data_IF_039854866964
#
_entry.id   IF_039854866964
#
_cell.length_a   1.000
_cell.length_b   1.000
_cell.length_c   1.000
_cell.angle_alpha   90.00
_cell.angle_beta   90.00
_cell.angle_gamma   90.00
#
_symmetry.space_group_name_H-M   'P 1'
#
loop_
_entity.id
_entity.type
_entity.pdbx_description
1 polymer ?
#
# COMPACT_ATOMS: atom_id res chain seq x y z
N UNK A 1 -1.03 -17.86 -6.61
CA UNK A 1 -0.19 -17.52 -7.18
C UNK A 1 1.29 -17.20 -6.36
N UNK A 2 0.49 -16.58 -4.86
CA UNK A 2 1.99 -16.01 -4.20
C UNK A 2 3.02 -17.17 -3.89
N UNK A 3 2.77 -18.54 -4.14
CA UNK A 3 3.89 -20.11 -3.87
C UNK A 3 4.40 -20.05 -5.17
N UNK A 4 4.10 -19.91 -6.41
CA UNK A 4 4.67 -20.20 -7.73
C UNK A 4 5.53 -19.14 -7.78
N UNK A 5 5.33 -17.40 -7.50
CA UNK A 5 6.10 -16.38 -7.44
C UNK A 5 7.25 -16.67 -6.34
N UNK A 6 6.88 -16.55 -5.29
CA UNK A 6 7.93 -16.88 -4.35
C UNK A 6 9.15 -18.12 -5.16
N UNK A 7 8.59 -19.40 -5.57
CA UNK A 7 9.66 -20.29 -5.65
C UNK A 7 10.45 -20.04 -6.33
N UNK A 8 9.35 -19.35 -8.01
CA UNK A 8 10.36 -19.08 -9.00
C UNK A 8 11.68 -18.07 -8.58
N UNK A 9 11.05 -17.41 -8.14
CA UNK A 9 12.15 -15.89 -7.37
C UNK A 9 12.76 -16.50 -6.93
N UNK A 10 13.02 -17.38 -5.83
CA UNK A 10 13.89 -18.06 -5.11
C UNK A 10 15.10 -18.99 -5.77
N UNK A 11 14.51 -19.35 -6.51
CA UNK A 11 15.00 -20.18 -7.34
C UNK A 11 16.13 -19.96 -9.14
N UNK A 12 15.30 -18.73 -9.53
CA UNK A 12 15.82 -17.75 -10.46
C UNK A 12 16.93 -16.90 -9.68
N UNK A 13 16.84 -17.18 -8.62
CA UNK A 13 18.70 -16.03 -7.83
C UNK A 13 19.48 -16.67 -7.39
N UNK A 14 18.94 -18.25 -7.08
CA UNK A 14 20.35 -19.07 -6.77
C UNK A 14 21.01 -19.48 -8.68
N UNK A 15 20.10 -19.86 -9.20
CA UNK A 15 20.69 -19.96 -10.87
C UNK A 15 21.75 -19.17 -11.32
N UNK A 16 21.23 -17.77 -11.17
CA UNK A 16 21.38 -16.80 -11.23
C UNK A 16 23.25 -16.44 -11.66
N UNK A 17 23.37 -17.14 -10.17
CA UNK A 17 25.05 -16.90 -9.31
C UNK A 17 25.91 -17.87 -10.41
N UNK A 18 25.63 -19.11 -11.16
CA UNK A 18 26.42 -20.02 -11.49
C UNK A 18 26.28 -19.26 -13.39
N UNK A 19 25.45 -18.94 -13.79
CA UNK A 19 25.24 -17.81 -15.67
C UNK A 19 26.40 -17.52 -15.66
N UNK A 20 27.52 -18.00 -16.73
CA UNK A 20 28.59 -17.27 -17.36
C UNK A 20 27.93 -16.25 -18.64
N UNK A 21 27.18 -16.01 -19.02
CA UNK A 21 26.73 -15.28 -20.13
C UNK A 21 25.96 -13.99 -19.48
N UNK A 22 25.71 -13.24 -20.21
CA UNK A 22 25.29 -11.53 -19.31
C UNK A 22 23.81 -11.67 -19.88
N UNK A 23 23.88 -12.18 -20.77
CA UNK A 23 22.28 -12.22 -21.60
C UNK A 23 21.15 -13.50 -20.98
N UNK A 24 21.88 -14.37 -20.65
CA UNK A 24 21.02 -15.01 -19.28
C UNK A 24 20.87 -14.43 -18.40
N UNK A 25 22.25 -13.93 -17.93
CA UNK A 25 21.77 -13.24 -16.16
C UNK A 25 20.74 -12.37 -16.29
N UNK A 26 20.05 -11.42 -17.55
CA UNK A 26 19.57 -10.23 -18.01
C UNK A 26 18.43 -11.12 -18.11
N UNK A 27 17.87 -12.49 -18.74
CA UNK A 27 16.88 -13.11 -18.70
C UNK A 27 16.21 -13.02 -17.86
N UNK A 28 17.29 -13.69 -16.26
CA UNK A 28 16.94 -14.64 -15.14
C UNK A 28 16.62 -12.90 -14.09
N UNK A 29 17.30 -11.86 -14.04
CA UNK A 29 16.62 -10.83 -14.02
C UNK A 29 15.27 -10.21 -14.21
N UNK A 30 15.19 -10.36 -15.33
CA UNK A 30 13.75 -9.89 -16.01
C UNK A 30 12.47 -10.78 -15.03
N UNK A 31 13.32 -12.33 -15.30
CA UNK A 31 11.91 -13.36 -14.35
C UNK A 31 11.58 -12.63 -13.12
N UNK A 32 12.67 -12.58 -12.38
CA UNK A 32 13.10 -12.02 -10.91
C UNK A 32 12.35 -10.89 -10.90
N UNK A 33 12.07 -9.96 -11.74
CA UNK A 33 11.84 -8.52 -12.02
C UNK A 33 10.07 -8.47 -11.82
N UNK A 34 9.64 -9.85 -12.70
CA UNK A 34 8.25 -9.90 -12.55
C UNK A 34 7.48 -10.62 -11.35
N UNK A 35 8.23 -11.61 -10.96
CA UNK A 35 7.81 -12.87 -9.65
C UNK A 35 8.10 -11.94 -8.25
N UNK A 36 9.08 -11.15 -8.11
CA UNK A 36 9.53 -10.43 -7.37
C UNK A 36 7.87 -9.62 -5.92
N UNK A 37 7.32 -8.31 -7.49
CA UNK A 37 6.47 -7.59 -6.73
C UNK A 37 5.25 -8.78 -6.33
N UNK A 38 5.07 -9.69 -7.09
CA UNK A 38 3.85 -10.70 -7.52
C UNK A 38 3.81 -11.73 -5.76
N UNK A 39 4.88 -11.59 -5.59
CA UNK A 39 5.37 -12.85 -4.16
C UNK A 39 4.93 -11.13 -2.91
N UNK A 40 5.49 -10.08 -2.88
CA UNK A 40 5.94 -9.53 -1.50
C UNK A 40 4.65 -8.75 -1.53
N UNK A 41 3.53 -8.16 -2.70
CA UNK A 41 2.62 -7.69 -2.30
C UNK A 41 1.27 -8.33 -1.75
N UNK A 42 1.04 -9.87 -2.90
CA UNK A 42 0.62 -10.71 -2.61
C UNK A 42 0.19 -11.40 -1.24
N UNK A 43 1.49 -11.30 -0.51
CA UNK A 43 1.65 -11.53 0.90
C UNK A 43 1.24 -10.93 1.81
N UNK A 44 1.91 -9.54 1.67
CA UNK A 44 1.00 -8.59 2.28
C UNK A 44 -0.49 -7.97 1.92
N UNK A 45 -0.93 -8.41 1.29
CA UNK A 45 -2.38 -8.56 1.16
C UNK A 45 -3.29 -9.78 1.98
N UNK A 46 -2.35 -10.85 1.55
CA UNK A 46 -3.17 -11.94 2.11
C UNK A 46 -3.14 -12.11 3.90
N UNK A 47 -1.91 -11.05 4.52
CA UNK A 47 -1.62 -10.77 5.51
C UNK A 47 -2.32 -9.98 5.98
N UNK A 48 -2.88 -8.46 5.65
CA UNK A 48 -3.76 -7.26 5.88
C UNK A 48 -5.13 -8.39 5.56
N UNK A 49 -5.98 -8.95 5.05
CA UNK A 49 -7.47 -9.93 5.00
C UNK A 49 -7.16 -11.17 5.98
N UNK A 50 -5.96 -11.60 6.80
CA UNK A 50 -6.81 -12.35 7.70
C UNK A 50 -6.04 -11.71 9.15
N UNK A 51 -5.34 -10.76 9.26
CA UNK A 51 -5.48 -9.99 10.16
C UNK A 51 -6.82 -9.75 11.11
N UNK A 52 -7.25 -9.61 12.43
CA UNK A 52 -8.23 -8.93 13.29
C UNK A 52 -8.09 -7.40 12.31
N UNK A 53 -8.89 -6.99 12.10
CA UNK A 53 -8.82 -5.07 12.13
C UNK A 53 -8.43 -4.42 13.35
N UNK A 54 -8.15 -5.17 14.88
CA UNK A 54 -7.54 -4.34 15.85
C UNK A 54 -6.40 -4.48 16.28
N UNK A 55 -5.38 -5.13 15.10
CA UNK A 55 -4.15 -5.27 15.16
C UNK A 55 -3.63 -4.96 13.94
N UNK A 56 -4.80 -4.51 13.15
CA UNK A 56 -4.09 -4.37 11.10
C UNK A 56 -3.02 -3.31 11.45
N UNK A 57 -2.93 -2.28 12.07
CA UNK A 57 -1.22 -1.54 11.93
C UNK A 57 -0.51 -2.13 12.56
N UNK A 58 -0.36 -2.91 12.77
CA UNK A 58 0.82 -3.48 13.83
C UNK A 58 1.23 -4.77 12.83
N UNK A 59 0.17 -5.46 12.22
CA UNK A 59 0.55 -6.44 11.54
C UNK A 59 1.40 -6.03 10.08
N UNK A 60 0.56 -4.77 9.57
CA UNK A 60 0.83 -4.45 8.16
C UNK A 60 2.27 -3.73 8.49
N UNK A 61 2.44 -2.73 9.74
CA UNK A 61 3.86 -2.75 9.51
C UNK A 61 5.21 -3.09 9.61
N UNK A 62 4.68 -4.29 10.53
CA UNK A 62 5.55 -5.66 11.38
C UNK A 62 6.05 -6.55 9.84
N UNK A 63 5.05 -6.45 9.11
CA UNK A 63 5.62 -7.32 7.76
C UNK A 63 6.64 -6.52 7.04
N UNK A 64 6.91 -5.11 6.95
CA UNK A 64 8.16 -4.75 6.58
C UNK A 64 9.49 -5.33 6.97
N UNK A 65 9.65 -5.90 8.64
CA UNK A 65 10.73 -5.84 9.35
C UNK A 65 11.76 -7.08 7.89
N UNK A 66 11.45 -7.76 7.75
CA UNK A 66 12.07 -8.28 7.07
C UNK A 66 12.73 -7.91 5.88
N UNK A 67 12.35 -6.59 5.03
CA UNK A 67 12.70 -6.06 4.01
C UNK A 67 13.79 -5.34 4.79
N UNK A 68 13.88 -4.38 6.13
CA UNK A 68 15.12 -3.80 6.70
C UNK A 68 16.19 -5.01 7.14
N UNK A 69 15.58 -5.69 7.47
CA UNK A 69 16.69 -6.94 7.65
C UNK A 69 17.23 -7.63 6.84
N UNK A 70 16.80 -7.43 5.54
CA UNK A 70 17.31 -7.63 4.21
C UNK A 70 18.49 -6.60 4.03
N UNK A 71 18.25 -5.51 3.61
CA UNK A 71 19.08 -4.20 3.70
C UNK A 71 20.24 -4.17 4.37
N UNK A 72 20.49 -4.36 5.56
CA UNK A 72 21.47 -4.73 6.55
C UNK A 72 21.87 -5.88 6.22
N UNK A 73 21.58 -6.94 5.98
CA UNK A 73 22.23 -8.29 5.84
C UNK A 73 22.95 -8.16 4.14
N UNK A 74 22.36 -7.45 3.11
CA UNK A 74 23.16 -7.00 2.23
C UNK A 74 23.96 -6.34 2.43
N UNK A 75 24.00 -5.19 3.55
CA UNK A 75 25.67 -4.45 3.63
C UNK A 75 26.69 -5.00 4.45
N UNK A 76 25.97 -6.10 5.07
CA UNK A 76 27.09 -6.95 5.39
C UNK A 76 27.82 -7.88 5.25
N UNK A 77 26.94 -8.70 4.08
CA UNK A 77 27.76 -9.64 3.25
C UNK A 77 28.28 -8.95 2.06
N UNK A 78 28.06 -7.95 1.91
CA UNK A 78 28.86 -6.96 0.62
C UNK A 78 29.78 -6.45 1.25
N UNK A 79 30.66 -6.31 2.55
CA UNK A 79 31.41 -5.82 3.36
C UNK A 79 32.56 -7.12 3.23
N UNK A 80 31.76 -8.82 3.53
CA UNK A 80 32.53 -9.76 3.99
C UNK A 80 32.92 -10.58 2.43
N UNK A 81 31.86 -10.87 1.57
CA UNK A 81 31.44 -11.34 0.16
C UNK A 81 32.28 -10.84 -1.09
N UNK A 82 33.63 -10.61 -1.38
CA UNK A 82 33.66 -9.22 -2.56
C UNK A 82 33.19 -9.89 -3.71
N UNK A 83 33.69 -11.23 -3.36
CA UNK A 83 32.73 -12.24 -5.22
C UNK A 83 31.42 -11.69 -5.28
N UNK A 84 31.01 -11.33 -5.82
CA UNK A 84 29.92 -11.00 -6.35
C UNK A 84 28.63 -12.25 -6.78
N UNK A 85 29.62 -13.38 -7.31
CA UNK A 85 29.01 -14.51 -7.43
C UNK A 85 28.23 -15.30 -5.94
N UNK A 86 29.05 -15.84 -5.01
CA UNK A 86 28.66 -15.99 -3.43
C UNK A 86 28.13 -15.06 -3.04
N UNK A 87 28.53 -13.73 -3.12
CA UNK A 87 27.60 -12.75 -2.49
C UNK A 87 26.10 -13.03 -2.96
N UNK A 88 25.63 -13.01 -3.97
CA UNK A 88 24.24 -13.11 -4.54
C UNK A 88 23.76 -14.50 -4.13
N UNK A 89 24.53 -16.08 -3.97
CA UNK A 89 24.47 -16.92 -3.51
C UNK A 89 23.73 -17.11 -1.49
N UNK A 90 24.83 -16.31 -1.13
CA UNK A 90 24.71 -16.63 0.31
C UNK A 90 23.11 -15.63 0.59
N UNK A 91 22.76 -14.30 -0.16
CA UNK A 91 21.52 -13.83 -0.04
C UNK A 91 20.51 -14.41 -0.57
N UNK A 92 20.51 -15.24 -1.48
CA UNK A 92 19.52 -16.16 -2.11
C UNK A 92 19.60 -17.35 -1.46
N UNK A 93 20.39 -18.06 -0.70
CA UNK A 93 20.12 -19.10 -0.27
C UNK A 93 19.23 -19.52 1.20
N UNK A 94 19.37 -18.21 1.85
CA UNK A 94 17.77 -18.52 3.23
C UNK A 94 16.45 -18.16 2.31
N UNK A 95 16.44 -18.11 1.43
CA UNK A 95 14.99 -17.57 0.77
C UNK A 95 14.23 -19.08 0.75
N UNK A 96 15.41 -20.43 0.16
CA UNK A 96 14.91 -21.63 -0.29
C UNK A 96 14.46 -22.52 1.31
N UNK A 97 15.28 -21.92 2.53
CA UNK A 97 15.17 -22.88 3.69
C UNK A 97 13.61 -22.25 4.03
N UNK A 98 13.09 -20.93 4.04
CA UNK A 98 11.59 -20.58 3.85
C UNK A 98 10.55 -21.17 2.83
N UNK A 99 10.65 -21.72 2.26
CA UNK A 99 10.22 -22.36 0.69
C UNK A 99 9.01 -22.94 2.03
N UNK A 100 9.33 -24.36 2.86
CA UNK A 100 8.58 -25.46 3.23
C UNK A 100 7.53 -24.29 3.92
N UNK A 101 7.45 -23.38 4.03
CA UNK A 101 6.40 -22.22 5.52
C UNK A 101 5.66 -22.15 4.29
N UNK A 102 5.94 -22.20 3.08
CA UNK A 102 4.26 -22.02 2.05
C UNK A 102 3.52 -23.16 2.10
N UNK A 103 3.54 -24.07 3.09
CA UNK A 103 2.53 -25.43 3.38
C UNK A 103 1.87 -25.23 4.57
N UNK A 104 2.22 -24.39 5.26
CA UNK A 104 1.42 -24.00 6.29
C UNK A 104 0.51 -22.45 5.87
N UNK A 105 0.63 -21.94 4.94
CA UNK A 105 -0.31 -21.25 4.73
C UNK A 105 -1.51 -21.57 4.14
N UNK A 106 -2.59 -21.03 4.57
CA UNK A 106 -4.08 -20.77 3.93
C UNK A 106 -4.65 -19.72 3.39
N UNK A 107 -5.27 -19.87 2.04
CA UNK A 107 -5.68 -18.58 1.75
C UNK A 107 -6.79 -18.05 2.41
N UNK A 108 -6.89 -16.64 1.98
CA UNK A 108 -7.94 -15.20 2.59
C UNK A 108 -9.49 -16.10 2.79
N UNK A 109 -9.74 -16.19 3.58
CA UNK A 109 -10.92 -16.65 4.23
C UNK A 109 -12.57 -15.89 3.35
N UNK A 110 -11.88 -14.22 3.67
CA UNK A 110 -12.95 -13.36 2.90
C UNK A 110 -12.85 -13.45 1.02
N UNK A 111 -11.34 -13.94 0.65
CA UNK A 111 -11.47 -14.28 -1.08
C UNK A 111 -12.13 -15.79 -1.33
N UNK A 112 -12.17 -16.41 -0.51
CA UNK A 112 -12.99 -18.05 -0.44
C UNK A 112 -14.45 -17.41 -0.91
N UNK A 113 -15.38 -16.87 0.33
CA UNK A 113 -16.57 -16.28 0.69
C UNK A 113 -17.07 -15.64 -1.21
N UNK A 114 -16.17 -14.82 -1.34
CA UNK A 114 -16.47 -13.55 -2.84
C UNK A 114 -16.45 -14.75 -3.78
N UNK A 115 -15.43 -15.64 -3.92
CA UNK A 115 -15.40 -16.88 -5.13
C UNK A 115 -16.71 -17.75 -4.94
N UNK A 116 -17.67 -17.65 -3.72
CA UNK A 116 -18.34 -19.07 -3.74
C UNK A 116 -18.08 -20.41 -2.87
N UNK A 117 -16.80 -20.09 -2.72
CA UNK A 117 -16.11 -21.50 -2.36
C UNK A 117 -16.06 -21.63 -0.84
N UNK A 118 -17.38 -21.92 -0.74
CA UNK A 118 -17.71 -21.92 1.10
C UNK A 118 -16.80 -22.98 2.39
N UNK A 119 -17.22 -24.50 1.33
CA UNK A 119 -16.69 -25.02 1.91
C UNK A 119 -14.81 -25.37 2.47
N UNK A 120 -14.18 -24.50 1.61
CA UNK A 120 -13.12 -24.03 1.66
C UNK A 120 -12.70 -22.86 2.76
N UNK A 121 -13.63 -21.90 2.03
CA UNK A 121 -13.72 -21.04 3.32
C UNK A 121 -14.14 -21.35 5.07
N UNK A 122 -14.64 -22.37 4.90
CA UNK A 122 -15.31 -23.20 6.21
C UNK A 122 -14.46 -24.05 6.83
N UNK A 123 -13.72 -24.77 6.16
CA UNK A 123 -11.99 -25.49 6.87
C UNK A 123 -10.62 -24.72 7.29
N UNK A 124 -11.00 -23.32 6.72
CA UNK A 124 -9.73 -21.92 6.95
C UNK A 124 -10.54 -22.00 8.24
N UNK A 125 -11.27 -21.00 8.31
CA UNK A 125 -12.54 -20.94 9.38
C UNK A 125 -12.17 -21.83 10.96
N UNK A 126 -12.16 -23.11 10.60
CA UNK A 126 -11.86 -24.04 11.75
C UNK A 126 -10.54 -24.44 12.08
N UNK A 127 -9.70 -24.21 11.01
CA UNK A 127 -7.99 -24.26 11.42
C UNK A 127 -7.93 -23.06 12.11
N UNK A 128 -8.50 -21.50 11.73
CA UNK A 128 -7.75 -20.35 12.87
C UNK A 128 -8.36 -20.80 13.77
N UNK A 129 -9.62 -21.05 14.22
CA UNK A 129 -10.38 -21.23 15.46
C UNK A 129 -9.76 -22.36 16.75
N UNK A 130 -8.94 -23.30 16.09
CA UNK A 130 -8.30 -24.36 16.65
C UNK A 130 -7.19 -23.50 17.39
N UNK A 131 -6.74 -22.63 15.94
CA UNK A 131 -5.55 -22.34 16.30
C UNK A 131 -5.08 -21.35 17.73
N UNK A 132 -6.35 -20.64 17.70
CA UNK A 132 -6.98 -19.21 18.16
C UNK A 132 -7.47 -19.30 19.32
N UNK A 133 -8.29 -20.41 19.69
CA UNK A 133 -8.98 -21.01 21.17
C UNK A 133 -10.51 -20.10 20.68
N UNK A 134 -10.89 -19.98 19.55
CA UNK A 134 -12.12 -18.97 18.91
C UNK A 134 -13.44 -20.24 19.47
N UNK A 135 -14.06 -19.91 19.77
CA UNK A 135 -15.53 -20.93 19.63
C UNK A 135 -16.59 -20.26 18.56
N UNK A 136 -16.09 -21.06 17.40
CA UNK A 136 -17.20 -20.42 16.27
C UNK A 136 -18.68 -21.09 16.40
N UNK A 137 -19.36 -20.67 15.92
CA UNK A 137 -21.32 -20.72 15.43
C UNK A 137 -21.00 -22.40 14.69
N UNK A 138 -21.72 -23.11 15.37
CA UNK A 138 -22.27 -24.39 14.56
C UNK A 138 -22.23 -24.47 13.24
N UNK A 139 -21.73 -25.72 12.50
CA UNK A 139 -21.29 -25.45 11.06
C UNK A 139 -22.52 -24.84 10.23
N UNK A 140 -23.53 -25.10 10.51
CA UNK A 140 -24.71 -24.93 9.63
C UNK A 140 -24.97 -23.49 9.54
N UNK A 141 -24.99 -22.74 10.85
CA UNK A 141 -25.39 -21.52 11.37
C UNK A 141 -24.05 -20.85 10.40
N UNK A 142 -23.39 -21.16 10.34
CA UNK A 142 -21.61 -20.37 9.86
C UNK A 142 -21.62 -20.59 8.55
N UNK A 143 -22.24 -21.17 7.93
CA UNK A 143 -22.54 -21.59 6.50
C UNK A 143 -23.88 -20.79 5.58
N UNK A 144 -24.83 -20.15 6.63
CA UNK A 144 -25.52 -19.78 6.31
C UNK A 144 -25.36 -18.35 5.96
N UNK A 145 -24.22 -17.83 7.59
CA UNK A 145 -23.72 -16.51 7.27
C UNK A 145 -22.93 -16.11 6.07
N UNK A 146 -22.24 -17.13 5.44
CA UNK A 146 -21.41 -17.35 4.60
C UNK A 146 -22.07 -17.00 3.19
N UNK A 147 -23.21 -17.83 3.01
CA UNK A 147 -23.86 -17.73 2.21
C UNK A 147 -24.85 -16.32 1.89
N UNK A 148 -24.86 -15.47 3.10
CA UNK A 148 -25.60 -14.21 3.33
C UNK A 148 -24.70 -13.04 2.61
N UNK A 149 -23.40 -13.01 3.15
CA UNK A 149 -22.51 -12.21 2.67
C UNK A 149 -22.07 -12.42 1.24
N UNK A 150 -22.13 -13.71 0.25
CA UNK A 150 -21.96 -13.98 -0.48
C UNK A 150 -23.16 -12.91 -1.60
N UNK A 151 -24.15 -12.88 -1.08
CA UNK A 151 -25.52 -12.42 -1.66
C UNK A 151 -25.62 -10.98 -1.98
N UNK A 152 -24.72 -10.49 -0.90
CA UNK A 152 -24.60 -8.81 -0.66
C UNK A 152 -23.64 -8.28 -1.79
N UNK A 153 -22.65 -9.41 -2.09
CA UNK A 153 -21.95 -8.96 -3.05
C UNK A 153 -21.83 -8.77 -4.74
N UNK A 154 -23.16 -9.65 -5.33
CA UNK A 154 -22.79 -9.59 -6.61
C UNK A 154 -23.41 -8.81 -7.22
N UNK A 155 -24.41 -7.74 -6.65
CA UNK A 155 -24.63 -6.72 -7.63
C UNK A 155 -23.90 -5.85 -7.22
N UNK A 156 -22.87 -5.39 -6.70
CA UNK A 156 -22.26 -4.11 -6.81
C UNK A 156 -21.01 -4.17 -7.57
N UNK A 157 -20.42 -5.63 -7.67
CA UNK A 157 -19.36 -6.16 -8.36
C UNK A 157 -19.10 -5.84 -9.56
N UNK A 158 -20.24 -6.06 -10.81
CA UNK A 158 -20.27 -6.01 -11.70
C UNK A 158 -20.62 -4.49 -12.29
N UNK A 159 -21.10 -3.72 -11.80
CA UNK A 159 -21.27 -2.51 -12.04
C UNK A 159 -20.31 -1.61 -11.86
N UNK A 160 -19.37 -1.63 -10.82
CA UNK A 160 -18.49 -0.96 -10.70
C UNK A 160 -16.85 -1.28 -11.24
N UNK A 161 -16.75 -2.83 -11.98
CA UNK A 161 -15.85 -3.09 -12.46
C UNK A 161 -15.95 -2.91 -13.97
N UNK A 162 -16.98 -2.42 -14.57
CA UNK A 162 -17.17 -1.97 -15.93
C UNK A 162 -17.01 -0.08 -16.04
N UNK A 163 -16.78 0.53 -14.71
CA UNK A 163 -16.74 1.78 -15.04
C UNK A 163 -15.67 2.48 -14.32
N UNK A 164 -15.22 1.24 -13.43
CA UNK A 164 -13.13 2.23 -13.38
C UNK A 164 -12.44 1.79 -14.37
N UNK A 165 -12.48 1.10 -15.74
CA UNK A 165 -11.48 0.73 -16.37
C UNK A 165 -11.42 1.49 -17.87
N UNK A 166 -12.62 1.83 -18.28
CA UNK A 166 -13.48 2.43 -19.15
C UNK A 166 -14.48 3.64 -19.07
N UNK A 167 -13.90 4.84 -18.94
CA UNK A 167 -15.03 5.88 -19.11
C UNK A 167 -15.34 5.52 -20.62
N UNK A 168 -16.68 4.79 -21.00
CA UNK A 168 -16.74 4.65 -22.08
C UNK A 168 -18.39 5.55 -22.19
N UNK A 169 -18.90 6.11 -23.14
CA UNK A 169 -19.67 6.77 -23.30
C UNK A 169 -21.84 5.34 -23.34
N UNK A 170 -21.82 5.77 -22.47
CA UNK A 170 -23.62 5.16 -22.59
C UNK A 170 -23.88 4.18 -22.91
N UNK A 171 -24.19 2.71 -22.05
CA UNK A 171 -25.12 2.12 -22.72
C UNK A 171 -26.00 1.71 -21.97
N UNK A 172 -27.02 1.82 -22.91
CA UNK A 172 -28.54 1.37 -22.27
C UNK A 172 -28.70 0.24 -21.50
N UNK A 173 -29.83 -0.04 -20.34
CA UNK A 173 -29.88 -0.74 -19.46
C UNK A 173 -30.15 -2.33 -19.85
N UNK A 174 -29.23 -3.19 -19.25
CA UNK A 174 -29.43 -4.42 -19.15
C UNK A 174 -30.19 -4.69 -18.24
N UNK A 175 -32.26 -4.91 -18.57
CA UNK A 175 -32.45 -5.54 -17.59
C UNK A 175 -32.59 -7.45 -17.51
N UNK A 176 -32.36 -7.59 -15.98
CA UNK A 176 -33.03 -9.00 -15.71
C UNK A 176 -34.82 -8.80 -16.03
N UNK A 177 -35.30 -9.55 -16.72
CA UNK A 177 -36.79 -9.67 -16.59
C UNK A 177 -36.78 -10.52 -15.58
N UNK A 178 -37.81 -10.50 -14.10
CA UNK A 178 -37.88 -11.58 -13.58
C UNK A 178 -39.49 -10.74 -12.93
N UNK A 179 -40.40 -11.06 -13.61
CA UNK A 179 -41.81 -10.53 -12.84
C UNK A 179 -42.18 -9.29 -12.22
N UNK A 180 -42.88 -8.79 -12.76
CA UNK A 180 -45.00 -8.91 -12.42
C UNK A 180 -44.82 -7.41 -11.68
N UNK A 181 -45.34 -6.16 -12.42
CA UNK A 181 -46.47 -5.55 -11.63
C UNK A 181 -46.23 -4.43 -10.35
N UNK A 182 -46.05 -3.23 -10.38
CA UNK A 182 -47.14 -2.37 -10.15
C UNK A 182 -46.67 -0.67 -10.50
N UNK A 183 -47.73 -0.01 -10.88
CA UNK A 183 -47.91 1.36 -10.38
C UNK A 183 -46.36 2.52 -10.74
N UNK A 184 -46.15 3.48 -11.75
CA UNK A 184 -46.78 4.66 -11.56
C UNK A 184 -45.72 5.28 -10.29
N UNK A 185 -44.85 6.34 -10.85
CA UNK A 185 -43.82 7.24 -9.90
C UNK A 185 -42.58 7.00 -9.97
N UNK A 186 -41.70 7.32 -10.63
CA UNK A 186 -40.57 7.63 -10.65
C UNK A 186 -39.34 7.94 -11.12
N UNK A 187 -39.73 9.35 -12.09
CA UNK A 187 -38.53 9.63 -13.10
C UNK A 187 -37.41 10.32 -11.91
N UNK A 188 -37.68 10.94 -11.11
CA UNK A 188 -36.69 11.50 -10.40
C UNK A 188 -35.58 10.32 -9.44
N UNK A 189 -36.24 9.28 -9.50
CA UNK A 189 -35.13 8.18 -8.53
C UNK A 189 -34.26 7.95 -9.63
N UNK A 190 -34.41 7.82 -10.49
CA UNK A 190 -33.18 7.13 -11.91
C UNK A 190 -32.24 7.86 -12.30
N UNK A 191 -32.58 10.04 -12.17
CA UNK A 191 -31.52 10.45 -11.80
C UNK A 191 -31.01 10.62 -10.84
N UNK A 192 -31.18 10.33 -10.18
CA UNK A 192 -30.63 10.77 -8.97
C UNK A 192 -29.73 8.91 -8.59
N UNK A 193 -30.15 8.11 -8.52
CA UNK A 193 -29.60 6.74 -8.92
C UNK A 193 -28.28 7.17 -10.14
N UNK A 194 -28.45 7.37 -11.03
CA UNK A 194 -27.27 7.86 -12.20
C UNK A 194 -26.36 8.75 -11.95
N UNK A 195 -26.81 9.91 -11.25
CA UNK A 195 -26.02 11.35 -10.77
C UNK A 195 -25.26 10.56 -9.68
N UNK A 196 -25.64 9.79 -8.75
CA UNK A 196 -25.15 9.07 -7.11
C UNK A 196 -23.82 8.18 -7.45
N UNK A 197 -24.21 7.00 -8.66
CA UNK A 197 -23.16 6.37 -9.42
C UNK A 197 -22.17 7.13 -9.81
N UNK A 198 -22.18 8.63 -10.53
CA UNK A 198 -21.05 9.37 -11.38
C UNK A 198 -20.32 10.02 -10.42
N UNK A 199 -21.07 10.39 -9.35
CA UNK A 199 -19.91 10.92 -7.79
C UNK A 199 -19.35 9.56 -7.35
N UNK A 200 -20.20 8.39 -7.37
CA UNK A 200 -19.25 7.42 -7.09
C UNK A 200 -17.96 7.05 -7.78
N UNK A 201 -18.12 7.08 -8.62
CA UNK A 201 -16.81 6.63 -9.55
C UNK A 201 -15.74 7.87 -9.41
N UNK A 202 -16.31 9.02 -9.29
CA UNK A 202 -15.28 10.39 -8.88
C UNK A 202 -14.71 10.49 -7.63
N UNK A 203 -15.32 9.66 -6.98
CA UNK A 203 -14.43 10.04 -5.42
C UNK A 203 -13.26 8.73 -5.27
N UNK A 204 -13.65 7.39 -5.82
CA UNK A 204 -12.85 6.81 -5.94
C UNK A 204 -11.49 6.81 -6.86
N UNK A 205 -12.22 7.50 -8.46
CA UNK A 205 -11.07 8.28 -9.16
C UNK A 205 -9.66 9.11 -8.77
N UNK A 206 -10.35 10.07 -7.38
CA UNK A 206 -9.30 11.03 -6.76
C UNK A 206 -8.67 10.70 -5.99
N UNK A 207 -9.23 9.46 -5.14
CA UNK A 207 -7.89 8.62 -4.18
C UNK A 207 -7.18 7.92 -4.84
N UNK A 208 -7.70 7.12 -5.61
CA UNK A 208 -6.83 6.77 -6.96
C UNK A 208 -5.36 7.39 -7.66
N UNK A 209 -5.99 8.47 -8.19
CA UNK A 209 -4.96 8.98 -8.80
C UNK A 209 -4.21 9.89 -7.43
N UNK A 210 -4.73 9.99 -6.42
CA UNK A 210 -3.66 10.50 -5.25
C UNK A 210 -3.05 9.85 -4.32
N UNK A 211 -3.69 8.24 -4.83
CA UNK A 211 -2.88 7.50 -4.47
C UNK A 211 -1.24 6.87 -5.48
N UNK A 212 -1.84 6.72 -6.68
CA UNK A 212 -0.51 6.92 -7.60
C UNK A 212 0.56 7.46 -7.93
N UNK A 213 -0.40 9.09 -7.89
CA UNK A 213 0.83 9.98 -7.18
C UNK A 213 1.92 9.85 -6.55
N UNK A 214 1.03 9.98 -4.96
CA UNK A 214 2.00 9.48 -3.34
C UNK A 214 2.89 8.19 -3.92
N UNK A 215 2.69 7.05 -4.79
CA UNK A 215 3.42 5.91 -4.73
C UNK A 215 4.53 6.37 -5.68
N UNK A 216 4.20 6.91 -6.97
CA UNK A 216 5.53 7.84 -7.69
C UNK A 216 6.23 8.56 -7.38
N UNK A 217 6.16 9.76 -6.39
CA UNK A 217 7.04 9.94 -5.57
C UNK A 217 7.74 9.42 -4.30
N UNK A 218 6.93 8.83 -3.70
CA UNK A 218 7.73 7.61 -2.62
C UNK A 218 8.31 7.01 -3.20
N UNK A 219 8.72 6.03 -4.12
CA UNK A 219 8.88 5.43 -4.95
C UNK A 219 10.62 5.68 -5.65
N UNK A 220 10.35 6.85 -6.09
CA UNK A 220 11.61 7.54 -6.57
C UNK A 220 12.23 8.10 -5.17
N UNK A 221 12.02 9.23 -3.95
CA UNK A 221 12.67 9.58 -3.44
C UNK A 221 13.33 8.23 -2.70
N UNK A 222 12.51 7.30 -2.06
CA UNK A 222 13.01 6.16 -1.07
C UNK A 222 13.85 5.32 -1.68
N UNK A 223 14.23 5.04 -3.22
CA UNK A 223 14.79 4.58 -3.91
C UNK A 223 16.56 5.50 -4.35
N UNK A 224 15.51 6.82 -4.53
CA UNK A 224 17.42 7.54 -5.05
C UNK A 224 17.61 8.14 -3.83
N UNK A 225 17.03 7.79 -2.62
CA UNK A 225 18.16 8.10 -1.22
C UNK A 225 18.95 7.26 -0.71
N UNK A 226 18.71 5.77 -1.10
CA UNK A 226 19.37 4.67 -1.04
C UNK A 226 20.19 4.33 -2.05
N UNK A 227 20.00 4.44 -3.21
CA UNK A 227 20.95 4.51 -4.15
C UNK A 227 21.97 5.50 -4.38
N UNK A 228 22.05 6.40 -3.38
CA UNK A 228 22.44 8.18 -3.91
C UNK A 228 23.76 7.35 -2.58
N UNK A 229 24.02 6.59 -2.05
CA UNK A 229 25.21 6.28 -0.92
C UNK A 229 26.79 7.10 -1.25
N UNK A 230 26.98 6.84 -2.39
CA UNK A 230 28.66 6.53 -2.97
C UNK A 230 28.52 8.45 -2.62
N UNK A 231 27.65 9.19 -2.67
CA UNK A 231 27.76 10.81 -3.18
C UNK A 231 27.71 11.45 -2.03
N UNK A 232 27.99 10.91 -0.50
CA UNK A 232 27.66 11.23 0.84
C UNK A 232 28.71 10.72 1.54
N UNK A 233 29.68 11.02 1.04
CA UNK A 233 31.41 10.35 1.89
C UNK A 233 31.65 9.37 2.60
N UNK A 234 30.66 8.32 2.71
CA UNK A 234 30.59 6.88 3.72
C UNK A 234 30.67 5.93 2.68
N UNK A 235 31.43 4.87 3.17
CA UNK A 235 31.69 3.93 2.22
C UNK A 235 30.03 3.07 2.34
N UNK A 236 29.62 2.82 0.52
CA UNK A 236 28.29 2.16 0.26
C UNK A 236 28.04 1.17 1.22
N UNK A 237 28.71 0.34 1.69
CA UNK A 237 27.91 -0.50 2.32
C UNK A 237 28.05 -0.21 3.76
N UNK A 238 28.44 0.48 4.86
CA UNK A 238 27.95 0.53 5.41
C UNK A 238 26.87 2.11 5.71
N UNK A 239 26.82 2.36 4.65
CA UNK A 239 25.54 3.28 4.50
C UNK A 239 24.27 2.85 4.40
N UNK A 240 24.14 1.59 3.68
CA UNK A 240 23.09 0.52 3.77
C UNK A 240 22.91 0.03 4.49
N UNK A 241 24.39 -0.76 5.83
CA UNK A 241 23.26 -1.26 7.08
C UNK A 241 22.74 0.00 8.19
N UNK A 242 23.78 1.43 7.64
CA UNK A 242 23.04 2.30 8.62
C UNK A 242 21.44 2.73 7.94
N UNK A 243 21.32 2.57 6.35
CA UNK A 243 20.06 2.64 6.09
C UNK A 243 19.10 2.05 6.71
N UNK A 244 19.51 0.32 6.59
CA UNK A 244 18.48 -0.66 6.95
C UNK A 244 18.64 -0.75 8.25
N UNK A 245 19.17 -0.16 9.30
CA UNK A 245 19.17 0.31 10.95
C UNK A 245 17.81 0.97 10.84
N UNK A 246 17.97 2.47 10.07
CA UNK A 246 17.05 3.59 10.20
C UNK A 246 15.54 3.09 10.05
N UNK A 247 15.25 2.16 9.06
CA UNK A 247 14.05 1.47 9.24
C UNK A 247 12.97 1.25 9.74
N UNK A 248 14.12 0.16 10.59
CA UNK A 248 13.71 -0.32 12.04
C UNK A 248 12.76 0.81 12.84
N UNK A 249 13.11 1.31 13.38
CA UNK A 249 12.87 2.66 14.08
C UNK A 249 11.58 3.48 13.33
N UNK A 250 11.93 3.77 12.07
CA UNK A 250 10.55 3.68 11.24
C UNK A 250 9.49 3.23 11.18
N UNK A 251 9.68 2.49 11.07
CA UNK A 251 8.30 0.81 11.42
C UNK A 251 7.85 0.63 12.70
N UNK A 252 8.77 0.31 13.22
CA UNK A 252 8.41 0.27 15.05
C UNK A 252 7.70 1.24 15.73
N UNK A 253 8.70 2.24 16.08
CA UNK A 253 8.39 3.27 16.82
C UNK A 253 6.82 4.19 16.38
N UNK A 254 6.51 3.81 15.35
CA UNK A 254 5.70 4.52 14.56
C UNK A 254 4.28 4.04 14.70
N UNK A 255 4.18 2.71 15.14
CA UNK A 255 3.06 1.96 15.02
C UNK A 255 1.87 3.02 16.27
N UNK A 256 2.83 3.31 17.84
CA UNK A 256 1.56 4.07 18.43
C UNK A 256 1.70 5.08 18.14
N UNK A 257 2.60 5.93 16.95
CA UNK A 257 2.23 7.23 16.55
C UNK A 257 0.63 6.74 15.39
N UNK A 258 1.18 6.24 14.72
CA UNK A 258 -0.17 5.74 13.44
C UNK A 258 -1.58 5.59 14.21
N UNK A 259 -1.53 5.12 15.53
CA UNK A 259 -2.60 4.92 16.30
C UNK A 259 -3.45 6.14 16.29
N UNK A 260 -2.80 7.26 16.81
CA UNK A 260 -2.87 8.32 17.88
C UNK A 260 -3.12 9.41 16.71
N UNK A 261 -2.38 9.64 15.87
CA UNK A 261 -2.22 10.47 14.72
C UNK A 261 -3.31 10.38 13.58
N UNK A 262 -3.68 8.99 13.58
CA UNK A 262 -4.07 8.73 11.81
C UNK A 262 -3.14 8.42 10.97
N UNK A 263 -3.59 7.77 9.79
CA UNK A 263 -2.91 7.38 8.68
C UNK A 263 -2.34 8.55 7.60
N UNK A 264 -3.15 9.35 7.25
CA UNK A 264 -3.35 10.71 6.59
C UNK A 264 -2.00 11.74 7.16
N UNK A 265 -2.14 12.00 8.64
CA UNK A 265 -1.33 13.14 9.09
C UNK A 265 -0.25 12.52 9.29
N UNK A 266 0.51 11.08 9.82
CA UNK A 266 1.92 10.40 9.86
C UNK A 266 2.67 10.08 8.88
N UNK A 267 2.06 10.05 7.41
CA UNK A 267 2.66 9.82 6.10
C UNK A 267 2.83 11.21 5.72
N UNK A 268 2.03 12.21 6.00
CA UNK A 268 2.01 13.71 5.63
C UNK A 268 3.33 13.80 6.12
N UNK A 269 3.23 14.37 7.32
CA UNK A 269 4.45 14.50 8.41
C UNK A 269 5.58 13.83 7.89
N UNK A 270 5.65 12.67 7.49
CA UNK A 270 7.12 12.14 7.12
C UNK A 270 7.66 12.33 5.74
N UNK A 271 6.64 13.06 5.00
CA UNK A 271 6.76 13.56 3.72
C UNK A 271 7.54 14.72 4.16
N UNK A 272 7.00 15.78 4.71
CA UNK A 272 7.44 17.24 5.10
C UNK A 272 8.92 17.19 5.58
N UNK A 273 9.10 16.14 6.80
CA UNK A 273 10.16 16.03 7.16
C UNK A 273 11.34 15.61 6.19
N UNK A 274 10.97 14.86 5.32
CA UNK A 274 11.80 14.19 4.07
C UNK A 274 12.29 15.19 3.38
N UNK A 275 11.44 15.67 3.08
CA UNK A 275 11.60 17.30 2.01
C UNK A 275 12.57 18.20 2.42
N UNK A 276 12.04 18.52 4.31
CA UNK A 276 13.17 19.28 4.76
C UNK A 276 14.96 18.81 4.76
N UNK A 277 14.60 17.70 5.71
CA UNK A 277 16.12 17.00 5.44
C UNK A 277 16.89 17.07 3.87
N UNK A 278 16.34 16.95 3.27
CA UNK A 278 16.98 16.71 1.80
C UNK A 278 17.07 18.17 1.43
N UNK A 279 16.47 18.99 1.24
CA UNK A 279 16.35 20.36 1.17
C UNK A 279 17.66 20.96 1.91
N UNK A 280 17.78 21.03 2.93
CA UNK A 280 18.68 21.38 3.95
C UNK A 280 20.05 20.15 3.29
N UNK A 281 20.14 19.17 3.05
CA UNK A 281 21.17 18.50 2.16
C UNK A 281 21.61 19.18 1.00
N UNK A 282 20.64 19.44 0.17
CA UNK A 282 20.98 20.45 -0.85
C UNK A 282 21.99 21.37 -0.66
N UNK A 283 21.42 22.25 0.26
CA UNK A 283 22.50 23.66 0.53
C UNK A 283 23.62 22.78 1.33
N UNK A 284 23.78 22.20 2.05
CA UNK A 284 24.80 21.93 2.80
C UNK A 284 26.44 21.79 2.00
N UNK A 285 27.54 22.22 2.46
CA UNK A 285 28.84 22.00 1.81
C UNK A 285 29.53 20.92 1.86
N UNK A 286 30.03 20.54 0.99
CA UNK A 286 30.89 18.63 1.12
C UNK A 286 31.52 18.49 2.16
N UNK A 287 32.00 19.51 2.88
CA UNK A 287 33.04 19.06 3.85
C UNK A 287 32.33 18.55 5.48
N UNK A 288 31.43 18.72 5.39
CA UNK A 288 30.92 18.27 6.65
C UNK A 288 30.04 16.94 6.59
N UNK A 289 30.81 15.53 6.81
CA UNK A 289 30.13 14.33 6.55
C UNK A 289 29.43 14.27 6.92
N UNK A 290 29.48 14.60 8.56
CA UNK A 290 28.54 14.18 9.65
C UNK A 290 27.26 14.71 9.66
N UNK A 291 27.31 15.88 9.24
CA UNK A 291 25.95 16.55 8.59
C UNK A 291 24.96 16.01 7.95
N UNK A 292 26.10 16.32 6.91
CA UNK A 292 25.49 14.77 5.66
C UNK A 292 24.74 13.80 5.67
N UNK A 293 25.40 12.62 6.42
CA UNK A 293 25.23 11.17 7.18
C UNK A 293 24.29 11.67 7.93
N UNK A 294 23.99 12.63 8.86
CA UNK A 294 22.66 12.41 10.15
C UNK A 294 21.48 13.60 9.20
N UNK A 295 22.02 14.29 8.05
CA UNK A 295 19.86 14.83 7.79
C UNK A 295 19.71 13.27 6.73
N UNK A 296 20.70 12.77 5.85
CA UNK A 296 20.32 11.77 5.21
C UNK A 296 19.48 11.02 6.00
N UNK A 297 19.82 10.20 7.14
CA UNK A 297 19.94 9.20 7.53
C UNK A 297 18.31 10.09 8.50
N UNK A 298 17.85 10.92 8.47
CA UNK A 298 16.68 11.85 9.36
C UNK A 298 15.59 11.58 8.07
N UNK A 299 15.96 11.71 7.15
CA UNK A 299 15.33 11.86 5.30
C UNK A 299 14.60 10.77 5.74
N UNK A 300 16.07 9.42 5.56
CA UNK A 300 16.20 8.00 5.74
C UNK A 300 14.39 7.39 6.45
N UNK A 301 14.69 8.10 7.15
CA UNK A 301 13.73 7.32 8.20
C UNK A 301 12.49 7.72 7.89
N UNK A 302 12.07 9.45 8.01
CA UNK A 302 11.18 9.99 7.41
C UNK A 302 10.08 9.35 6.58
N UNK A 303 11.18 8.91 5.34
CA UNK A 303 10.45 8.08 4.19
C UNK A 303 9.96 7.01 3.99
N UNK A 304 10.87 6.40 4.80
CA UNK A 304 10.42 4.61 4.77
C UNK A 304 9.33 4.80 6.13
N UNK A 305 9.11 5.64 7.27
CA UNK A 305 8.12 5.89 7.76
C UNK A 305 6.56 5.76 7.03
N UNK A 306 7.03 6.88 6.17
CA UNK A 306 5.85 7.35 4.92
C UNK A 306 5.79 6.28 4.57
N UNK A 307 6.69 5.47 3.62
CA UNK A 307 6.29 4.30 2.64
C UNK A 307 5.46 3.31 3.40
N UNK A 308 5.83 2.89 4.61
CA UNK A 308 4.92 1.58 5.30
C UNK A 308 3.57 2.07 5.24
N UNK A 309 3.19 3.32 6.06
CA UNK A 309 1.92 4.61 6.16
C UNK A 309 1.14 4.15 5.42
N UNK A 310 1.92 4.92 3.47
CA UNK A 310 0.91 5.14 2.54
C UNK A 310 0.67 3.54 1.92
N UNK A 311 1.43 2.54 2.18
CA UNK A 311 1.34 1.29 1.72
C UNK A 311 0.05 0.78 2.92
N UNK A 312 0.00 0.54 4.12
CA UNK A 312 -1.34 0.70 5.19
C UNK A 312 -2.56 1.08 4.21
N UNK A 313 -2.24 2.70 4.44
CA UNK A 313 -3.47 3.55 3.95
C UNK A 313 -3.95 3.06 2.32
N UNK A 314 -3.14 2.65 1.67
CA UNK A 314 -4.11 2.12 0.49
C UNK A 314 -4.61 0.59 0.93
N UNK A 315 -4.49 -0.21 1.57
CA UNK A 315 -5.20 -0.79 1.71
C UNK A 315 -6.17 -0.88 2.59
N UNK A 316 -6.07 0.22 3.63
CA UNK A 316 -7.65 0.69 3.93
C UNK A 316 -7.97 1.39 2.93
N UNK A 317 -8.07 2.11 2.22
CA UNK A 317 -9.07 2.40 1.59
C UNK A 317 -9.60 1.92 0.24
N UNK A 318 -8.70 1.18 -0.25
CA UNK A 318 -9.47 0.35 -1.53
C UNK A 318 -10.26 -0.69 -1.24
N UNK A 319 -12.01 -0.81 -0.95
CA UNK A 319 -12.47 -2.24 -0.84
C UNK A 319 -11.96 -3.73 -1.28
N UNK A 320 -11.76 -4.53 -0.55
CA UNK A 320 -11.64 -5.63 -0.88
C UNK A 320 -11.90 -6.08 -1.92
N UNK A 321 -13.17 -6.37 -2.61
CA UNK A 321 -12.69 -6.27 -4.40
C UNK A 321 -12.03 -5.61 -5.62
N UNK A 322 -11.62 -5.12 -5.27
CA UNK A 322 -10.73 -3.92 -5.69
C UNK A 322 -9.56 -3.55 -5.23
N UNK A 323 -9.27 -4.00 -4.14
CA UNK A 323 -8.03 -3.70 -3.40
C UNK A 323 -6.86 -4.37 -4.32
N UNK A 324 -6.70 -5.72 -4.32
CA UNK A 324 -5.79 -6.58 -4.91
C UNK A 324 -5.17 -6.10 -6.40
N UNK A 325 -6.54 -5.39 -6.80
CA UNK A 325 -6.23 -4.68 -8.67
C UNK A 325 -5.92 -3.32 -7.91
N UNK A 326 -6.10 -2.23 -7.26
CA UNK A 326 -5.97 -0.85 -6.82
C UNK A 326 -4.44 -1.08 -5.99
N UNK A 327 -4.24 -1.64 -5.87
CA UNK A 327 -3.34 -2.07 -4.73
C UNK A 327 -1.58 -1.97 -5.44
N UNK A 328 -2.16 -2.90 -6.93
CA UNK A 328 -1.20 -3.54 -7.82
C UNK A 328 -0.88 -2.52 -8.76
N UNK A 329 -1.90 -1.33 -9.15
CA UNK A 329 -1.98 -0.40 -9.96
C UNK A 329 -0.76 0.56 -9.46
N UNK A 330 -1.26 1.10 -7.90
CA UNK A 330 -0.29 2.16 -7.08
C UNK A 330 1.50 1.41 -7.31
N UNK A 331 1.13 0.60 -6.93
CA UNK A 331 2.69 -0.13 -6.95
C UNK A 331 3.82 -0.39 -7.92
N UNK A 332 3.03 -0.61 -9.09
CA UNK A 332 3.30 -0.26 -11.03
C UNK A 332 3.86 1.42 -10.79
N UNK A 333 2.89 2.11 -10.62
CA UNK A 333 3.65 3.32 -10.29
C UNK A 333 5.07 3.91 -9.61
N UNK A 334 4.49 3.05 -8.27
CA UNK A 334 5.94 3.16 -7.33
C UNK A 334 7.28 2.83 -7.86
N UNK A 335 6.83 1.73 -9.36
CA UNK A 335 7.97 1.12 -9.45
C UNK A 335 8.83 1.95 -10.85
N UNK A 336 7.77 2.68 -11.41
CA UNK A 336 8.11 3.44 -12.32
C UNK A 336 8.78 5.02 -11.86
N UNK A 337 8.70 5.46 -10.44
CA UNK A 337 9.13 6.29 -9.96
C UNK A 337 10.92 5.27 -9.53
N UNK A 338 10.59 4.63 -8.95
CA UNK A 338 11.56 3.59 -8.19
C UNK A 338 12.63 3.39 -9.74
N UNK A 339 12.39 3.48 -11.19
CA UNK A 339 13.03 3.23 -12.46
C UNK A 339 13.58 4.52 -12.78
N UNK A 340 12.94 6.00 -12.44
CA UNK A 340 13.62 6.77 -13.03
C UNK A 340 14.48 7.49 -11.77
N UNK A 341 14.44 7.23 -10.55
CA UNK A 341 15.22 7.43 -9.72
C UNK A 341 16.98 7.52 -10.07
N UNK A 342 17.53 6.55 -9.88
CA UNK A 342 19.00 6.25 -10.61
C UNK A 342 19.48 7.38 -11.90
N UNK A 343 18.50 7.40 -13.05
CA UNK A 343 18.79 8.42 -13.93
C UNK A 343 18.41 9.84 -13.47
N UNK A 344 17.96 10.24 -12.73
CA UNK A 344 18.09 11.65 -12.00
C UNK A 344 18.91 12.28 -11.13
N UNK A 345 19.51 11.11 -10.28
CA UNK A 345 20.62 10.68 -9.73
C UNK A 345 21.75 11.32 -10.56
N UNK A 346 22.55 10.24 -11.55
CA UNK A 346 22.89 10.67 -12.59
C UNK A 346 23.18 11.48 -13.10
N UNK A 347 22.23 11.63 -13.94
CA UNK A 347 21.68 12.94 -14.43
C UNK A 347 22.27 13.99 -14.21
N UNK A 348 21.60 14.10 -13.25
CA UNK A 348 21.41 15.83 -12.43
C UNK A 348 22.43 15.58 -11.49
N UNK A 349 23.04 14.87 -11.00
CA UNK A 349 24.52 14.76 -10.33
C UNK A 349 25.53 14.83 -11.19
N UNK A 350 25.40 14.85 -12.72
CA UNK A 350 26.76 15.49 -13.50
C UNK A 350 26.67 17.01 -13.36
N UNK A 351 25.47 17.49 -13.23
CA UNK A 351 25.43 19.19 -13.13
C UNK A 351 25.68 19.60 -12.10
N UNK A 352 25.37 19.18 -11.01
CA UNK A 352 25.61 19.27 -9.72
C UNK A 352 24.95 18.11 -8.60
N UNK A 353 26.10 18.23 -7.68
CA UNK A 353 25.28 17.15 -6.30
C UNK A 353 24.16 17.21 -5.81
N UNK A 354 23.62 18.58 -5.67
CA UNK A 354 22.66 19.02 -4.61
C UNK A 354 21.26 19.01 -5.51
N UNK A 355 21.66 18.64 -7.09
CA UNK A 355 20.32 19.17 -7.64
C UNK A 355 19.10 17.97 -7.65
N UNK A 356 19.64 17.06 -7.63
CA UNK A 356 18.89 15.55 -7.67
C UNK A 356 18.05 15.61 -6.17
N UNK A 357 18.67 16.30 -4.80
CA UNK A 357 18.13 16.51 -3.30
C UNK A 357 17.36 17.48 -3.92
N UNK A 358 17.57 18.44 -4.28
CA UNK A 358 16.22 19.50 -4.61
C UNK A 358 15.15 19.20 -4.95
N UNK A 359 15.33 18.43 -6.31
CA UNK A 359 14.15 17.58 -6.87
C UNK A 359 13.71 15.88 -6.01
N UNK A 360 14.51 15.59 -5.33
CA UNK A 360 13.42 14.76 -4.29
C UNK A 360 12.96 15.01 -3.23
N UNK A 361 13.17 16.44 -2.50
CA UNK A 361 13.02 17.39 -1.51
C UNK A 361 11.67 17.88 -2.36
N UNK A 362 11.04 18.31 -3.73
CA UNK A 362 10.04 19.37 -4.03
C UNK A 362 9.15 18.06 -4.10
N UNK A 363 9.74 17.23 -4.46
CA UNK A 363 8.93 15.79 -5.18
C UNK A 363 8.13 15.69 -3.66
N UNK A 364 8.74 15.24 -2.91
CA UNK A 364 8.08 14.72 -0.94
C UNK A 364 7.36 15.78 -0.64
N UNK A 365 7.79 17.02 -0.87
CA UNK A 365 6.87 18.50 -0.47
C UNK A 365 5.51 18.20 -1.37
N UNK A 366 5.51 17.95 -2.66
CA UNK A 366 3.84 17.55 -3.37
C UNK A 366 3.56 16.54 -3.23
N UNK A 367 4.24 15.51 -2.72
CA UNK A 367 3.49 14.14 -1.93
C UNK A 367 3.14 14.22 -0.86
N UNK A 368 3.48 14.79 0.06
CA UNK A 368 2.91 15.39 1.32
C UNK A 368 1.44 16.50 1.09
N UNK A 369 1.50 17.29 0.28
CA UNK A 369 0.53 18.28 -0.17
C UNK A 369 -0.67 17.41 -0.77
N UNK A 370 -0.51 16.60 -1.43
CA UNK A 370 -1.50 15.60 -2.18
C UNK A 370 -1.96 14.29 -1.40
N UNK A 371 -0.99 13.88 -0.28
CA UNK A 371 -1.62 13.24 0.72
C UNK A 371 -2.46 13.57 1.74
N UNK A 372 -2.18 15.09 2.15
CA UNK A 372 -3.02 15.56 2.81
C UNK A 372 -4.33 15.67 2.47
N UNK A 373 -4.65 15.41 1.37
CA UNK A 373 -6.21 15.45 0.63
C UNK A 373 -6.74 13.98 1.11
N UNK A 374 -6.04 12.86 1.13
CA UNK A 374 -6.81 11.27 1.32
C UNK A 374 -7.62 11.39 2.21
N UNK A 375 -8.55 10.90 2.49
CA UNK A 375 -9.64 10.79 3.49
C UNK A 375 -8.66 9.66 5.03
N UNK A 376 -8.81 10.11 6.43
CA UNK A 376 -8.65 9.43 7.15
C UNK A 376 -9.51 8.33 7.63
N UNK A 377 -8.29 7.05 7.47
CA UNK A 377 -9.14 5.59 8.28
C UNK A 377 -9.07 4.74 9.69
N UNK A 378 -9.12 5.77 9.89
CA UNK A 378 -9.00 5.43 11.97
C UNK A 378 -10.16 5.39 12.45
N UNK A 379 -9.92 3.71 13.04
CA UNK A 379 -10.98 3.51 13.30
C UNK A 379 -12.36 3.15 12.43
N UNK A 380 -12.31 3.03 11.54
CA UNK A 380 -13.29 2.39 10.62
C UNK A 380 -13.17 1.26 10.21
N UNK A 381 -14.23 0.38 9.87
CA UNK A 381 -14.20 -0.90 9.91
C UNK A 381 -14.07 -1.14 8.12
N UNK A 382 -13.46 -2.48 7.63
CA UNK A 382 -12.62 -2.13 6.49
C UNK A 382 -14.02 -2.55 5.83
N UNK A 383 -13.88 -2.16 4.43
CA UNK A 383 -14.92 -1.93 3.44
C UNK A 383 -15.17 -3.09 2.87
N UNK A 384 -16.18 -3.75 2.67
CA UNK A 384 -16.15 -5.13 1.50
C UNK A 384 -16.77 -4.60 0.32
N UNK A 385 -17.22 -3.82 0.15
CA UNK A 385 -17.83 -3.11 -1.27
C UNK A 385 -17.85 -1.46 -1.41
N UNK A 386 -17.92 -1.35 -2.50
CA UNK A 386 -17.35 0.06 -2.69
C UNK A 386 -18.94 1.29 -2.71
N UNK A 387 -20.04 0.26 -2.35
CA UNK A 387 -21.05 1.20 -1.97
C UNK A 387 -20.76 1.46 -0.65
N UNK A 388 -20.72 0.57 0.25
CA UNK A 388 -20.30 1.19 1.83
C UNK A 388 -18.99 2.30 2.37
N UNK A 389 -18.33 2.38 1.03
CA UNK A 389 -16.92 3.16 1.23
C UNK A 389 -18.14 5.10 1.19
N UNK A 390 -19.21 5.11 0.36
CA UNK A 390 -19.86 5.76 0.63
C UNK A 390 -20.46 6.08 1.08
N UNK A 391 -21.89 5.32 1.36
CA UNK A 391 -22.73 5.51 2.81
C UNK A 391 -22.09 6.28 4.23
N UNK A 392 -21.21 6.23 4.27
CA UNK A 392 -20.26 6.53 4.97
C UNK A 392 -19.71 8.22 4.98
N UNK A 393 -19.44 8.55 3.75
CA UNK A 393 -18.95 9.57 3.17
C UNK A 393 -20.54 10.79 3.46
N UNK A 394 -21.12 10.19 3.07
CA UNK A 394 -22.39 11.12 2.90
C UNK A 394 -22.83 11.10 4.27
N UNK A 395 -22.92 10.31 5.07
CA UNK A 395 -22.83 10.51 6.75
C UNK A 395 -22.15 11.88 7.63
N UNK A 396 -20.72 11.55 6.56
CA UNK A 396 -19.69 12.57 7.02
C UNK A 396 -20.28 13.68 6.23
N UNK A 397 -20.72 14.29 5.15
CA UNK A 397 -21.10 15.54 5.02
C UNK A 397 -22.46 15.76 5.20
N UNK A 398 -23.52 14.84 5.83
CA UNK A 398 -24.65 15.36 6.09
C UNK A 398 -24.38 15.89 7.87
N UNK A 399 -22.80 15.48 8.42
CA UNK A 399 -22.36 16.36 9.75
C UNK A 399 -21.79 17.50 9.44
N UNK A 400 -21.66 17.89 8.32
CA UNK A 400 -21.13 19.12 8.05
C UNK A 400 -22.20 19.58 6.88
N UNK A 401 -23.26 19.82 7.21
CA UNK A 401 -23.82 21.86 7.87
C UNK A 401 -25.16 21.74 7.96
N UNK A 402 -25.04 21.88 9.54
CA UNK A 402 -25.98 22.72 10.40
C UNK A 402 -25.31 23.49 11.61
N UNK A 403 -24.08 22.96 12.16
CA UNK A 403 -23.70 23.97 13.60
C UNK A 403 -23.35 25.04 13.81
N UNK A 404 -23.23 25.50 12.31
CA UNK A 404 -22.63 27.41 12.43
C UNK A 404 -24.67 28.22 11.95
N UNK A 405 -25.71 27.97 11.89
CA UNK A 405 -26.91 28.30 11.69
C UNK A 405 -28.04 27.95 12.77
N UNK A 406 -27.88 27.45 13.90
CA UNK A 406 -28.95 27.59 14.94
C UNK A 406 -28.90 28.27 16.48
N UNK A 407 -27.62 28.78 16.34
CA UNK A 407 -27.64 29.57 17.35
C UNK A 407 -27.67 31.46 17.39
N UNK A 408 -28.47 31.53 16.12
CA UNK A 408 -28.85 33.02 16.32
C UNK A 408 -30.25 33.19 16.17
N UNK A 409 -31.29 32.22 16.97
CA UNK A 409 -32.63 32.33 16.51
C UNK A 409 -33.44 32.51 17.31
N UNK A 410 -33.12 31.77 19.00
CA UNK A 410 -33.70 31.36 20.21
C UNK A 410 -33.84 32.72 21.06
N UNK A 411 -33.14 34.38 20.75
CA UNK A 411 -33.39 35.38 21.24
C UNK A 411 -34.28 36.28 20.98
N UNK A 412 -35.64 36.42 20.76
CA UNK A 412 -36.46 37.24 21.07
C UNK A 412 -37.85 36.93 21.22
N UNK A 413 -37.98 37.05 22.60
CA UNK A 413 -39.45 36.77 23.08
C UNK A 413 -39.82 37.60 24.21
N UNK A 414 -39.93 38.81 24.43
CA UNK A 414 -39.82 39.88 25.28
C UNK A 414 -41.17 39.37 26.97
N UNK A 415 -40.42 39.64 27.94
CA UNK A 415 -41.53 39.28 29.49
C UNK A 415 -42.43 40.87 29.29
N UNK A 416 -43.41 40.57 29.37
CA UNK A 416 -44.35 41.17 29.97
C UNK A 416 -46.10 40.61 29.97
#
# INVERSE_FOLDING_TARGET
MLSLGTVVFSVSGNILCWLPNIHAILVVRFVMGIMHPTSVFAGYTLSMETCDPRHRSLVGILVFLPWSLSIISLGGFGYALRDWRWFVFTVSLPMLVFLPALWFMDESPRWLIVRGRHEAALRVLQRASRWNGAKLLPEEDLLALIGDVQREVPSVTLEVECRMICPSPWQPGFKHEDNAADEGGGDTSLDEEGAQGKELTRRMRDITLSLYFNFLMLGMVYFGLSLGGDKFGVDPFIYMVLSGVMEIPGGTVLIPIVEKLGRRLTSGVGFFITAGALLVLGVTPSGINWLVTTMAMIGKLAISAAFQVVFLHATELFPTEVRVRGLGTCIMMGHVGSMTAPFLVEGLGSIGTWLPLVVFGGASLLAGIVNLRLPETRGEPLQDTVAGLEAIGNTRKQKIPSAAKQEGREESMPLH
#
